data_IF_505013342347
#
_entry.id   IF_505013342347
#
_cell.length_a   1.000
_cell.length_b   1.000
_cell.length_c   1.000
_cell.angle_alpha   90.00
_cell.angle_beta   90.00
_cell.angle_gamma   90.00
#
_symmetry.space_group_name_H-M   'P 1'
#
loop_
_entity.id
_entity.type
_entity.pdbx_description
1 polymer ?
#
# COMPACT_ATOMS: atom_id res chain seq x y z
N UNK A 1 -25.96 -34.65 -8.96
CA UNK A 1 -24.85 -34.45 -7.51
C UNK A 1 -25.17 -33.44 -7.07
N UNK A 2 -25.18 -32.43 -8.04
CA UNK A 2 -25.62 -30.65 -7.53
C UNK A 2 -27.33 -30.69 -6.75
N UNK A 3 -27.99 -31.15 -7.17
CA UNK A 3 -28.87 -31.19 -6.33
C UNK A 3 -29.30 -31.50 -5.47
N UNK A 4 -28.25 -32.81 -5.33
CA UNK A 4 -28.23 -33.83 -3.84
C UNK A 4 -27.91 -32.80 -2.59
N UNK A 5 -26.56 -32.37 -3.21
CA UNK A 5 -25.85 -31.83 -2.15
C UNK A 5 -26.68 -30.56 -1.87
N UNK A 6 -27.66 -29.82 -2.66
CA UNK A 6 -27.96 -28.63 -2.35
C UNK A 6 -29.23 -28.82 -1.48
N UNK A 7 -30.03 -30.33 -1.41
CA UNK A 7 -31.20 -30.53 -0.97
C UNK A 7 -30.93 -31.15 0.57
N UNK A 8 -29.52 -31.35 0.65
CA UNK A 8 -29.28 -32.01 1.99
C UNK A 8 -29.61 -31.50 3.59
N UNK A 9 -29.41 -29.92 3.19
CA UNK A 9 -29.89 -29.06 4.06
C UNK A 9 -30.60 -27.80 3.74
N UNK A 10 -31.28 -27.15 4.50
CA UNK A 10 -31.97 -26.05 4.13
C UNK A 10 -31.61 -24.28 4.03
N UNK A 11 -30.00 -25.06 3.38
CA UNK A 11 -29.71 -23.66 3.07
C UNK A 11 -30.01 -22.48 3.31
N UNK A 12 -30.76 -22.25 2.46
CA UNK A 12 -31.40 -20.67 1.90
C UNK A 12 -32.23 -20.48 3.46
N UNK A 13 -33.02 -21.01 3.97
CA UNK A 13 -33.42 -21.09 5.42
C UNK A 13 -32.44 -20.51 6.25
N UNK A 14 -31.65 -20.82 6.20
CA UNK A 14 -29.99 -20.60 6.92
C UNK A 14 -29.84 -19.72 6.74
N UNK A 15 -29.07 -19.18 5.26
CA UNK A 15 -28.71 -17.83 5.00
C UNK A 15 -29.65 -16.92 5.80
N UNK A 16 -30.82 -16.70 5.32
CA UNK A 16 -31.97 -15.83 5.58
C UNK A 16 -32.05 -15.51 7.16
N UNK A 17 -31.88 -16.12 7.93
CA UNK A 17 -31.64 -16.10 9.22
C UNK A 17 -30.77 -15.30 10.22
N UNK A 18 -29.07 -16.00 9.09
CA UNK A 18 -27.94 -15.50 9.91
C UNK A 18 -27.63 -14.71 9.34
N UNK A 19 -27.19 -14.79 8.08
CA UNK A 19 -26.28 -13.95 6.90
C UNK A 19 -26.78 -12.62 7.39
N UNK A 20 -25.93 -10.76 7.85
CA UNK A 20 -26.71 -10.30 7.36
C UNK A 20 -26.09 -9.26 6.94
N UNK A 21 -26.37 -8.42 6.06
CA UNK A 21 -25.84 -7.31 5.26
C UNK A 21 -25.58 -6.01 6.08
N UNK A 22 -24.19 -5.66 5.90
CA UNK A 22 -23.81 -4.54 6.51
C UNK A 22 -24.66 -3.37 6.08
N UNK A 23 -25.48 -3.47 4.96
CA UNK A 23 -26.58 -1.98 4.48
C UNK A 23 -27.40 -2.11 5.76
N UNK A 24 -27.85 -3.19 6.04
CA UNK A 24 -29.28 -3.31 7.12
C UNK A 24 -28.97 -3.28 8.13
N UNK A 25 -27.68 -2.94 9.03
CA UNK A 25 -27.09 -2.71 10.26
C UNK A 25 -27.65 -1.49 10.66
N UNK A 26 -28.27 -1.25 11.78
CA UNK A 26 -28.54 0.21 12.02
C UNK A 26 -28.09 1.29 11.59
N UNK A 27 -28.34 2.49 11.35
CA UNK A 27 -27.76 3.34 11.29
C UNK A 27 -27.08 4.05 12.73
N UNK A 28 -26.08 4.73 12.64
CA UNK A 28 -25.17 4.87 14.05
C UNK A 28 -25.88 6.20 14.46
N UNK A 29 -25.62 6.53 15.32
CA UNK A 29 -25.80 7.85 16.62
C UNK A 29 -25.66 8.86 16.09
N UNK A 30 -24.37 8.75 16.02
CA UNK A 30 -23.12 10.31 15.28
C UNK A 30 -22.64 10.17 14.14
N UNK A 31 -22.75 10.59 12.86
CA UNK A 31 -22.21 10.46 11.78
C UNK A 31 -20.61 11.48 12.01
N UNK A 32 -19.58 11.05 11.99
CA UNK A 32 -18.66 12.09 11.57
C UNK A 32 -18.73 13.21 10.86
N UNK A 33 -18.72 14.85 11.50
CA UNK A 33 -18.87 15.97 10.68
C UNK A 33 -17.42 16.22 9.86
N UNK A 34 -17.97 17.34 8.95
CA UNK A 34 -16.22 17.36 8.26
C UNK A 34 -15.62 18.30 9.57
N UNK A 35 -14.40 17.78 8.76
CA UNK A 35 -13.04 18.95 9.74
C UNK A 35 -12.87 20.07 8.88
N UNK A 36 -12.17 21.06 9.82
CA UNK A 36 -11.64 22.17 9.16
C UNK A 36 -10.61 21.93 7.98
N UNK A 37 -10.87 22.63 6.95
CA UNK A 37 -9.16 22.12 5.73
C UNK A 37 -7.63 22.50 7.00
N UNK A 38 -7.34 23.33 7.63
CA UNK A 38 -6.00 23.55 8.33
C UNK A 38 -5.65 21.96 9.33
N UNK A 39 -6.92 21.32 9.70
CA UNK A 39 -6.69 20.22 10.46
C UNK A 39 -6.53 19.06 9.40
N UNK A 40 -7.30 18.67 8.47
CA UNK A 40 -6.82 18.05 7.30
C UNK A 40 -5.81 18.00 6.86
N UNK A 41 -5.20 19.30 6.51
CA UNK A 41 -3.51 19.13 5.86
C UNK A 41 -2.65 18.96 7.06
N UNK A 42 -2.74 19.40 8.25
CA UNK A 42 -1.91 18.78 9.29
C UNK A 42 -2.11 17.56 9.11
N UNK A 43 -3.20 16.31 9.34
CA UNK A 43 -2.84 14.83 8.99
C UNK A 43 -2.55 14.57 7.73
N UNK A 44 -2.50 15.09 6.81
CA UNK A 44 -1.96 14.55 5.07
C UNK A 44 -0.85 14.57 5.71
N UNK A 45 0.12 15.81 6.15
CA UNK A 45 1.65 15.77 6.47
C UNK A 45 2.25 14.76 7.45
N UNK A 46 1.56 13.99 8.26
CA UNK A 46 1.35 12.97 8.87
C UNK A 46 1.24 11.47 8.20
N UNK A 47 0.22 11.51 7.65
CA UNK A 47 0.29 10.02 6.69
C UNK A 47 1.04 9.85 5.45
N UNK A 48 1.92 11.27 5.67
CA UNK A 48 2.65 11.22 4.07
C UNK A 48 2.06 11.56 2.49
N UNK A 49 0.95 12.14 2.45
CA UNK A 49 0.27 12.89 1.62
C UNK A 49 0.91 13.78 0.99
N UNK A 50 1.10 13.66 -0.32
CA UNK A 50 1.69 15.32 -1.18
C UNK A 50 0.90 15.44 -2.12
N UNK A 51 1.19 16.67 -2.68
CA UNK A 51 0.41 17.52 -3.28
C UNK A 51 0.40 16.58 -4.71
N UNK A 52 1.89 16.08 -5.05
CA UNK A 52 1.33 14.82 -6.44
C UNK A 52 0.45 13.66 -5.70
N UNK A 53 0.61 13.26 -5.42
CA UNK A 53 -0.56 11.77 -4.43
C UNK A 53 -1.76 12.69 -4.90
N UNK A 54 -2.24 13.72 -4.20
CA UNK A 54 -3.39 14.39 -4.88
C UNK A 54 -3.72 14.53 -6.10
N UNK A 55 -2.98 15.43 -6.55
CA UNK A 55 -3.39 15.69 -8.21
C UNK A 55 -3.37 14.40 -9.20
N UNK A 56 -2.35 13.29 -9.23
CA UNK A 56 -1.79 12.18 -10.03
C UNK A 56 -2.71 10.88 -9.71
N UNK A 57 -3.16 11.03 -8.23
CA UNK A 57 -4.09 9.58 -8.13
C UNK A 57 -5.31 10.08 -7.71
N UNK A 58 -5.55 10.76 -6.38
CA UNK A 58 -6.70 11.00 -5.88
C UNK A 58 -8.13 11.73 -6.79
N UNK A 59 -7.04 12.38 -7.69
CA UNK A 59 -7.99 13.12 -8.31
C UNK A 59 -8.61 12.59 -9.77
N UNK A 60 -7.77 11.68 -10.33
CA UNK A 60 -8.11 10.82 -11.35
C UNK A 60 -9.51 9.75 -10.79
N UNK A 61 -9.02 9.23 -9.54
CA UNK A 61 -9.97 8.20 -8.87
C UNK A 61 -11.33 8.58 -8.44
N UNK A 62 -11.32 9.27 -8.17
CA UNK A 62 -12.52 10.68 -7.87
C UNK A 62 -13.03 10.63 -8.79
N UNK A 63 -12.95 11.02 -10.01
CA UNK A 63 -13.09 11.44 -11.14
C UNK A 63 -14.04 10.41 -12.30
N UNK A 64 -13.11 9.68 -12.72
CA UNK A 64 -13.40 8.44 -13.20
C UNK A 64 -13.99 7.22 -13.03
N UNK A 65 -13.56 6.89 -11.80
CA UNK A 65 -13.73 5.51 -10.91
C UNK A 65 -12.96 4.71 -11.90
N UNK A 66 -11.67 4.62 -11.58
CA UNK A 66 -10.57 3.86 -12.69
C UNK A 66 -9.24 4.17 -11.28
N UNK A 67 -8.74 3.66 -11.11
CA UNK A 67 -7.30 3.79 -11.26
C UNK A 67 -6.34 5.00 -11.90
N UNK A 68 -5.46 5.64 -11.86
CA UNK A 68 -4.89 6.38 -12.26
C UNK A 68 -3.85 5.93 -13.28
N UNK A 69 -3.43 6.28 -14.39
CA UNK A 69 -2.63 5.56 -15.41
C UNK A 69 -1.79 6.87 -15.40
N UNK A 70 -0.10 5.86 -15.14
CA UNK A 70 0.79 7.00 -15.70
C UNK A 70 1.58 5.97 -17.50
N UNK A 71 2.60 5.82 -17.54
CA UNK A 71 3.72 6.15 -18.15
C UNK A 71 5.41 6.12 -17.90
N UNK A 72 6.13 5.15 -18.64
CA UNK A 72 7.70 5.28 -18.65
C UNK A 72 7.68 4.10 -17.36
N UNK A 73 9.03 3.91 -17.23
CA UNK A 73 9.11 2.71 -15.77
C UNK A 73 9.70 3.49 -14.77
N UNK A 74 9.77 3.18 -13.40
CA UNK A 74 10.03 3.15 -11.93
C UNK A 74 11.55 3.31 -12.59
N UNK A 75 11.87 4.90 -12.35
CA UNK A 75 13.55 5.22 -12.61
C UNK A 75 13.77 6.23 -10.58
N UNK A 76 12.76 5.83 -10.14
CA UNK A 76 13.43 5.97 -8.53
C UNK A 76 13.97 4.78 -7.80
N UNK A 77 14.98 5.23 -6.61
CA UNK A 77 15.37 4.57 -5.32
C UNK A 77 14.26 3.33 -5.08
N UNK A 78 15.27 2.07 -4.61
CA UNK A 78 14.11 0.92 -4.06
C UNK A 78 14.29 2.36 -2.59
N UNK A 79 13.02 1.98 -1.82
CA UNK A 79 12.61 2.41 -0.78
C UNK A 79 13.83 2.28 0.14
N UNK A 80 14.45 1.34 0.38
CA UNK A 80 15.51 0.95 1.39
C UNK A 80 16.78 1.78 1.33
N UNK A 81 16.99 2.32 -0.20
CA UNK A 81 18.09 3.10 -0.61
C UNK A 81 17.66 4.53 -0.60
N UNK A 82 16.07 4.84 -0.39
CA UNK A 82 15.80 6.64 -0.75
C UNK A 82 16.40 7.40 0.53
N UNK A 83 16.79 9.00 0.26
CA UNK A 83 16.67 9.50 1.59
C UNK A 83 15.71 9.90 2.40
N UNK A 84 14.54 9.71 1.56
CA UNK A 84 12.98 10.30 1.94
C UNK A 84 12.48 9.52 2.84
N UNK A 85 11.65 9.74 3.88
CA UNK A 85 10.40 9.22 5.02
C UNK A 85 9.60 7.96 3.76
N UNK A 86 9.95 6.81 3.16
CA UNK A 86 9.48 6.22 3.10
C UNK A 86 7.83 5.77 3.96
N UNK A 87 6.88 5.20 2.92
CA UNK A 87 5.39 4.81 3.61
C UNK A 87 6.25 3.03 3.24
N UNK A 88 5.80 2.40 4.70
CA UNK A 88 6.05 0.67 4.89
C UNK A 88 5.34 -0.15 3.67
N UNK A 89 4.44 0.03 2.47
CA UNK A 89 3.90 -0.01 1.90
C UNK A 89 5.10 -0.19 0.51
N UNK A 90 5.72 0.69 0.02
CA UNK A 90 6.82 0.90 -1.13
C UNK A 90 7.87 -0.54 -0.66
N UNK A 91 8.11 -0.34 0.65
CA UNK A 91 8.63 -2.01 0.70
C UNK A 91 8.26 -3.00 -0.30
N UNK A 92 7.16 -3.43 -0.44
CA UNK A 92 6.51 -4.86 -0.77
C UNK A 92 6.62 -4.94 -2.13
N UNK A 93 6.82 -5.70 -3.10
CA UNK A 93 6.70 -5.65 -4.56
C UNK A 93 5.74 -6.85 -4.83
N UNK A 94 4.45 -6.72 -5.62
CA UNK A 94 3.69 -7.63 -5.89
C UNK A 94 3.90 -8.14 -6.57
N UNK A 95 4.02 -9.86 -6.27
CA UNK A 95 4.26 -11.08 -7.31
C UNK A 95 2.96 -10.88 -8.00
N UNK A 96 3.55 -11.83 -9.37
CA UNK A 96 2.74 -12.32 -10.47
C UNK A 96 3.01 -13.22 -10.93
N UNK A 97 1.81 -14.02 -12.19
CA UNK A 97 2.21 -14.98 -12.28
C UNK A 97 2.52 -15.21 -13.52
N UNK A 98 3.26 -15.96 -14.22
CA UNK A 98 4.05 -15.91 -14.98
C UNK A 98 3.78 -16.86 -16.49
N UNK A 99 4.55 -18.47 -15.61
CA UNK A 99 4.25 -19.66 -16.37
C UNK A 99 3.28 -20.90 -15.84
N UNK A 100 3.57 -21.07 -14.37
CA UNK A 100 3.29 -21.72 -13.85
C UNK A 100 1.57 -22.00 -14.11
N UNK A 101 0.86 -21.15 -13.53
CA UNK A 101 -0.38 -20.15 -13.90
C UNK A 101 -0.68 -18.99 -14.36
N UNK A 102 -2.17 -19.17 -15.28
CA UNK A 102 -2.30 -17.76 -16.12
C UNK A 102 -2.86 -16.68 -15.14
N UNK A 103 -2.43 -15.45 -15.50
CA UNK A 103 -3.08 -14.87 -14.57
C UNK A 103 -4.76 -14.15 -15.29
N UNK A 104 -5.56 -13.72 -14.93
CA UNK A 104 -6.84 -13.32 -15.04
C UNK A 104 -7.16 -12.13 -15.42
N UNK A 105 -8.24 -11.92 -16.93
CA UNK A 105 -8.44 -10.57 -17.40
C UNK A 105 -9.83 -10.01 -16.45
N UNK A 106 -9.59 -9.52 -15.23
CA UNK A 106 -10.10 -9.16 -14.25
C UNK A 106 -11.66 -8.27 -14.95
N UNK A 107 -11.41 -7.42 -16.25
CA UNK A 107 -12.43 -7.01 -16.77
C UNK A 107 -13.37 -7.55 -17.39
N UNK A 108 -12.90 -8.39 -19.04
CA UNK A 108 -13.77 -9.37 -19.56
C UNK A 108 -14.33 -10.63 -18.66
N UNK A 109 -13.31 -10.85 -17.86
CA UNK A 109 -13.85 -12.16 -16.56
C UNK A 109 -14.66 -11.58 -15.40
N UNK A 110 -14.49 -10.48 -15.49
CA UNK A 110 -15.84 -9.84 -14.24
C UNK A 110 -16.52 -10.95 -13.26
N UNK A 111 -17.20 -12.04 -13.99
CA UNK A 111 -18.25 -12.80 -14.09
C UNK A 111 -18.29 -13.84 -12.89
N UNK A 112 -16.61 -13.85 -13.08
CA UNK A 112 -15.81 -15.03 -12.17
C UNK A 112 -15.22 -14.57 -10.94
N UNK A 113 -15.40 -13.47 -10.58
CA UNK A 113 -14.70 -12.79 -9.90
C UNK A 113 -15.36 -12.28 -8.21
N UNK A 114 -14.84 -12.20 -7.62
CA UNK A 114 -15.84 -11.99 -6.34
C UNK A 114 -15.32 -11.17 -5.03
N UNK A 115 -16.06 -9.93 -4.95
CA UNK A 115 -15.52 -8.41 -4.23
C UNK A 115 -16.08 -8.40 -3.07
N UNK A 116 -16.75 -9.60 -2.59
CA UNK A 116 -17.18 -9.73 -0.99
C UNK A 116 -16.72 -10.08 -0.24
N UNK A 117 -16.81 -9.79 0.99
CA UNK A 117 -16.04 -10.07 1.97
C UNK A 117 -16.74 -10.39 3.42
N UNK A 118 -16.88 -11.23 4.26
CA UNK A 118 -17.59 -12.03 5.37
C UNK A 118 -16.73 -11.46 6.25
N UNK A 119 -17.22 -10.74 7.86
CA UNK A 119 -17.18 -10.39 8.99
C UNK A 119 -17.87 -10.91 9.77
N UNK A 120 -16.60 -11.47 10.89
CA UNK A 120 -17.42 -12.04 12.38
C UNK A 120 -16.58 -13.47 12.28
N UNK A 121 -16.87 -14.48 13.42
CA UNK A 121 -16.33 -15.71 13.97
C UNK A 121 -16.72 -16.60 12.76
N UNK A 122 -15.61 -16.95 12.21
CA UNK A 122 -15.44 -18.44 11.50
C UNK A 122 -15.35 -19.86 12.05
N UNK A 123 -17.04 -20.62 11.42
CA UNK A 123 -17.51 -21.74 12.58
C UNK A 123 -16.64 -23.12 11.99
N UNK A 124 -17.20 -24.30 13.06
CA UNK A 124 -16.33 -25.00 12.56
C UNK A 124 -16.44 -26.15 11.31
N UNK A 125 -15.63 -25.65 10.20
CA UNK A 125 -15.94 -26.25 8.70
C UNK A 125 -16.03 -28.20 8.55
N UNK A 126 -15.82 -28.42 9.87
CA UNK A 126 -16.43 -29.96 10.25
C UNK A 126 -17.93 -30.38 10.02
N UNK A 127 -18.43 -29.04 10.51
CA UNK A 127 -19.48 -28.96 10.85
C UNK A 127 -20.30 -28.54 9.88
N UNK A 128 -21.91 -28.92 9.74
CA UNK A 128 -22.93 -28.66 9.11
C UNK A 128 -24.24 -27.71 9.69
N UNK A 129 -23.40 -27.02 10.27
CA UNK A 129 -24.74 -25.94 11.33
C UNK A 129 -24.85 -24.76 10.50
N UNK A 130 -26.41 -24.43 11.16
CA UNK A 130 -26.97 -22.75 10.46
C UNK A 130 -25.62 -21.93 11.23
N UNK A 131 -25.31 -22.07 12.50
CA UNK A 131 -24.33 -21.13 13.05
C UNK A 131 -23.38 -20.47 12.32
N UNK A 132 -22.76 -21.41 11.11
CA UNK A 132 -21.72 -20.96 10.48
C UNK A 132 -22.23 -19.83 9.57
N UNK A 133 -23.39 -19.89 8.96
CA UNK A 133 -23.67 -18.65 8.39
C UNK A 133 -23.80 -17.22 9.17
N UNK A 134 -23.57 -17.36 10.40
CA UNK A 134 -24.08 -16.13 10.95
C UNK A 134 -22.72 -15.16 10.98
N UNK A 135 -22.52 -14.32 9.27
CA UNK A 135 -21.69 -13.52 9.23
C UNK A 135 -22.04 -12.21 8.78
N UNK A 136 -21.70 -10.95 9.01
CA UNK A 136 -21.94 -9.75 8.11
C UNK A 136 -21.55 -9.57 6.62
N UNK A 137 -21.91 -9.44 5.61
CA UNK A 137 -21.80 -9.29 4.53
C UNK A 137 -21.16 -8.34 3.79
N UNK A 138 -19.72 -7.97 3.42
CA UNK A 138 -19.66 -6.65 3.10
C UNK A 138 -19.54 -6.91 1.41
N UNK A 139 -20.13 -5.98 0.77
CA UNK A 139 -19.99 -5.69 -1.34
C UNK A 139 -18.78 -5.59 -1.46
N UNK A 140 -18.15 -5.11 -0.53
CA UNK A 140 -16.60 -4.81 -0.39
C UNK A 140 -15.78 -4.64 -0.11
N UNK A 141 -14.59 -4.76 0.12
CA UNK A 141 -13.49 -4.33 1.43
C UNK A 141 -13.19 -2.82 1.86
N UNK A 142 -13.94 -1.80 0.64
CA UNK A 142 -13.17 -0.75 1.40
C UNK A 142 -14.68 0.46 1.64
N UNK A 143 -14.40 0.28 3.00
CA UNK A 143 -15.31 0.77 3.93
C UNK A 143 -15.81 2.59 3.57
N UNK A 144 -16.86 2.74 3.76
CA UNK A 144 -17.32 4.08 4.06
C UNK A 144 -17.06 4.35 5.56
N UNK A 145 -17.61 5.85 5.94
CA UNK A 145 -16.86 6.49 7.05
C UNK A 145 -18.42 5.88 8.31
N UNK A 146 -19.54 5.63 6.53
CA UNK A 146 -21.16 5.44 7.58
C UNK A 146 -21.06 3.92 8.09
N UNK A 147 -20.88 3.22 7.13
CA UNK A 147 -20.30 1.92 6.81
C UNK A 147 -19.36 0.95 7.95
N UNK A 148 -18.01 1.87 8.31
CA UNK A 148 -17.56 1.95 9.88
C UNK A 148 -18.19 1.46 10.80
N UNK A 149 -18.89 3.20 10.97
CA UNK A 149 -19.71 3.08 12.33
C UNK A 149 -20.68 2.46 12.56
N UNK A 150 -21.30 2.28 11.50
CA UNK A 150 -22.53 0.66 11.72
C UNK A 150 -21.81 -0.32 12.23
N UNK A 151 -20.73 -0.81 11.82
CA UNK A 151 -20.07 -1.92 12.62
C UNK A 151 -19.47 -1.64 13.69
N UNK A 152 -18.54 -0.11 14.06
CA UNK A 152 -17.88 0.12 15.21
C UNK A 152 -19.19 0.30 16.47
N UNK A 153 -20.32 0.67 16.47
CA UNK A 153 -21.85 0.36 16.98
C UNK A 153 -22.70 -0.77 16.80
N UNK A 154 -21.97 -2.14 16.20
CA UNK A 154 -23.27 -3.02 15.98
C UNK A 154 -23.51 -3.76 17.78
N UNK A 155 -24.70 -4.13 17.48
CA UNK A 155 -25.40 -4.56 18.85
C UNK A 155 -26.17 -5.92 18.43
N UNK A 156 -25.95 -6.29 16.96
CA UNK A 156 -26.65 -7.28 16.85
C UNK A 156 -26.16 -9.13 17.41
N UNK A 157 -27.02 -9.57 17.67
CA UNK A 157 -26.72 -10.75 18.46
C UNK A 157 -25.56 -11.70 17.68
N UNK A 158 -24.48 -11.92 18.81
CA UNK A 158 -23.18 -12.87 17.99
C UNK A 158 -22.48 -11.52 17.20
N UNK A 159 -22.62 -10.67 17.21
CA UNK A 159 -21.04 -9.76 16.72
C UNK A 159 -21.20 -9.01 18.05
N UNK A 160 -19.92 -8.43 17.93
CA UNK A 160 -19.48 -7.20 18.97
C UNK A 160 -18.10 -6.60 18.62
N UNK A 161 -17.52 -5.49 18.44
CA UNK A 161 -16.93 -4.47 17.35
C UNK A 161 -16.15 -4.35 18.75
N UNK A 162 -14.92 -4.00 18.61
CA UNK A 162 -14.13 -3.23 19.53
C UNK A 162 -13.04 -2.43 18.67
N UNK A 163 -13.22 -0.86 19.20
CA UNK A 163 -11.93 -0.08 18.43
C UNK A 163 -10.86 -0.40 19.41
N UNK A 164 -9.46 -0.34 18.51
CA UNK A 164 -8.14 -0.98 18.98
C UNK A 164 -7.55 0.27 18.52
N UNK A 165 -7.08 1.64 19.59
CA UNK A 165 -5.62 1.83 18.88
C UNK A 165 -4.24 1.70 18.69
N UNK A 166 -4.17 2.36 17.51
CA UNK A 166 -2.92 1.44 17.01
C UNK A 166 -1.93 3.20 16.69
N UNK A 167 -1.67 3.89 18.21
CA UNK A 167 -0.69 5.09 18.25
C UNK A 167 0.16 4.82 19.44
N UNK A 168 1.05 5.16 19.35
CA UNK A 168 2.47 5.43 20.07
C UNK A 168 3.11 6.89 20.53
N UNK A 169 3.41 6.91 21.90
CA UNK A 169 3.96 8.09 22.22
C UNK A 169 5.01 8.10 21.47
N UNK A 170 5.20 9.45 20.24
CA UNK A 170 6.24 9.93 19.66
C UNK A 170 7.56 10.18 20.05
N UNK A 171 7.98 10.62 21.21
CA UNK A 171 9.49 10.64 21.97
C UNK A 171 9.20 9.55 22.53
N UNK A 172 8.72 8.01 22.89
CA UNK A 172 9.02 7.14 23.32
C UNK A 172 10.20 6.27 22.59
N UNK A 173 11.14 6.52 21.71
CA UNK A 173 11.71 5.88 20.74
C UNK A 173 11.35 4.84 19.86
N UNK A 174 12.26 3.91 19.41
CA UNK A 174 11.77 3.05 18.58
C UNK A 174 11.19 1.03 19.74
N UNK A 175 11.75 1.44 20.42
CA UNK A 175 10.98 0.84 21.64
C UNK A 175 9.41 0.79 22.49
N UNK A 176 9.46 2.58 22.43
CA UNK A 176 8.05 2.69 22.46
C UNK A 176 7.15 2.33 21.39
N UNK A 177 7.37 2.25 19.74
CA UNK A 177 6.89 1.56 19.17
C UNK A 177 6.19 0.30 19.21
N UNK A 178 7.51 -0.61 19.43
CA UNK A 178 7.41 -1.94 20.12
C UNK A 178 6.47 -2.40 21.49
N UNK A 179 6.38 -1.47 22.15
CA UNK A 179 5.66 -1.94 23.61
C UNK A 179 4.26 -1.39 23.12
N UNK A 180 3.63 -0.26 21.87
CA UNK A 180 2.50 -0.15 21.27
C UNK A 180 1.97 -1.35 20.27
N UNK A 181 2.61 -2.37 19.78
CA UNK A 181 2.40 -2.88 19.16
C UNK A 181 2.11 -4.41 19.80
N UNK A 182 2.75 -4.59 21.11
CA UNK A 182 2.36 -5.65 21.74
C UNK A 182 1.44 -5.18 22.75
N UNK A 183 1.23 -3.98 23.32
CA UNK A 183 -0.01 -3.46 24.18
C UNK A 183 -1.30 -3.52 23.11
N UNK A 184 -1.10 -3.50 21.86
CA UNK A 184 -2.39 -3.42 20.83
C UNK A 184 -2.73 -5.32 20.47
N UNK A 185 -1.74 -6.37 20.81
CA UNK A 185 -1.59 -7.47 20.66
C UNK A 185 -2.60 -8.11 21.68
N UNK A 186 -1.88 -7.54 23.01
CA UNK A 186 -2.72 -7.90 24.48
C UNK A 186 -4.12 -7.42 24.53
N UNK A 187 -4.43 -5.91 24.10
CA UNK A 187 -5.80 -5.86 24.20
C UNK A 187 -6.94 -6.51 23.61
N UNK A 188 -6.17 -6.80 22.12
CA UNK A 188 -7.09 -8.27 21.21
C UNK A 188 -7.46 -9.42 21.89
N UNK A 189 -6.04 -9.74 22.44
CA UNK A 189 -6.31 -11.52 23.08
C UNK A 189 -7.09 -10.96 24.29
N UNK A 190 -7.65 -9.37 25.38
CA UNK A 190 -8.48 -9.64 26.44
C UNK A 190 -9.82 -9.20 25.25
N UNK A 191 -9.72 -8.71 24.30
CA UNK A 191 -10.81 -8.48 23.71
C UNK A 191 -11.99 -9.72 23.27
N UNK A 192 -11.19 -10.87 22.44
CA UNK A 192 -11.64 -12.04 22.39
C UNK A 192 -12.09 -13.01 23.28
N UNK A 193 -11.09 -12.54 24.36
CA UNK A 193 -11.69 -13.56 25.94
C UNK A 193 -13.64 -12.83 26.55
N UNK A 194 -13.36 -11.76 25.83
CA UNK A 194 -14.72 -11.02 25.96
C UNK A 194 -15.63 -10.95 25.01
N UNK A 195 -15.58 -12.08 24.04
CA UNK A 195 -16.40 -12.21 22.72
C UNK A 195 -16.66 -11.45 22.29
N UNK A 196 -15.49 -10.21 22.14
CA UNK A 196 -15.30 -9.47 20.68
C UNK A 196 -14.52 -10.14 19.24
N UNK A 197 -15.74 -10.31 18.40
CA UNK A 197 -15.07 -10.64 17.30
C UNK A 197 -14.76 -9.66 15.93
N UNK A 198 -15.02 -7.88 16.01
CA UNK A 198 -14.43 -7.43 14.92
C UNK A 198 -13.65 -6.55 15.75
N UNK A 199 -12.66 -6.12 15.34
CA UNK A 199 -11.58 -5.36 15.79
C UNK A 199 -11.49 -4.29 14.51
N UNK A 200 -11.60 -2.96 15.49
CA UNK A 200 -11.72 -1.86 14.45
C UNK A 200 -10.13 -1.07 14.99
N UNK A 201 -9.51 -1.37 13.93
CA UNK A 201 -7.80 -0.80 14.56
C UNK A 201 -7.82 0.47 14.09
N UNK A 202 -7.51 1.93 14.50
CA UNK A 202 -7.71 2.72 14.08
C UNK A 202 -6.48 3.63 14.59
N UNK A 203 -5.92 4.59 13.72
CA UNK A 203 -4.59 5.44 13.72
C UNK A 203 -5.95 6.51 13.99
N UNK A 204 -7.04 7.18 14.62
CA UNK A 204 -7.49 8.08 14.93
C UNK A 204 -7.13 8.46 16.17
N UNK A 205 -6.92 9.94 16.69
CA UNK A 205 -6.19 10.39 18.03
C UNK A 205 -4.58 10.37 18.04
N UNK A 206 -3.93 10.65 16.69
CA UNK A 206 -2.89 11.23 16.11
C UNK A 206 -2.78 12.50 16.94
N UNK A 207 -1.84 13.01 17.34
CA UNK A 207 -1.62 14.06 18.12
C UNK A 207 -0.21 14.65 18.54
N UNK A 208 -0.10 16.15 18.98
CA UNK A 208 1.27 15.89 18.81
C UNK A 208 2.35 15.59 19.93
N UNK A 209 1.44 14.51 20.68
CA UNK A 209 2.21 12.93 21.78
C UNK A 209 2.08 12.02 20.69
N UNK A 210 1.22 11.86 20.19
CA UNK A 210 0.98 10.64 19.76
C UNK A 210 1.44 10.56 18.14
N UNK A 211 1.98 9.61 17.99
CA UNK A 211 2.07 8.93 16.46
C UNK A 211 1.66 7.87 15.95
N UNK A 212 1.26 7.76 14.34
CA UNK A 212 0.45 6.81 14.41
C UNK A 212 0.98 5.72 13.82
N UNK A 213 0.99 4.22 14.60
CA UNK A 213 1.92 3.22 13.86
C UNK A 213 1.07 2.52 12.94
N UNK A 214 2.79 2.84 11.78
CA UNK A 214 1.66 2.68 10.31
C UNK A 214 1.03 0.84 10.22
N UNK A 215 -0.03 1.26 9.64
CA UNK A 215 -1.29 0.70 9.90
C UNK A 215 -0.94 -0.56 8.74
N UNK A 216 -0.12 -0.73 8.21
CA UNK A 216 0.40 -2.14 7.34
C UNK A 216 1.13 -3.04 8.60
N UNK A 217 2.26 -2.65 9.28
CA UNK A 217 2.17 -3.45 10.35
C UNK A 217 1.43 -3.56 11.57
N UNK A 218 0.48 -2.55 12.20
CA UNK A 218 0.08 -3.21 12.91
C UNK A 218 -1.26 -4.12 12.62
N UNK A 219 -1.29 -4.40 11.64
CA UNK A 219 -2.86 -5.12 10.99
C UNK A 219 -1.91 -6.68 10.58
N UNK A 220 -0.70 -6.78 9.60
CA UNK A 220 0.16 -7.83 9.61
C UNK A 220 0.68 -8.54 11.06
N UNK A 221 1.08 -7.53 12.19
CA UNK A 221 1.40 -7.97 13.15
C UNK A 221 0.27 -8.50 14.00
N UNK A 222 -1.06 -8.07 14.18
CA UNK A 222 -2.07 -8.82 14.87
C UNK A 222 -2.36 -9.71 14.51
N UNK A 223 -2.25 -9.91 12.82
CA UNK A 223 -2.77 -11.50 11.95
C UNK A 223 -2.00 -12.28 12.60
N UNK A 224 -1.02 -11.87 12.35
CA UNK A 224 0.50 -13.01 12.78
C UNK A 224 0.10 -13.41 14.25
N UNK A 225 0.10 -12.02 15.23
CA UNK A 225 0.45 -13.21 16.77
C UNK A 225 -1.23 -13.74 16.61
N UNK A 226 -2.62 -13.17 16.01
CA UNK A 226 -3.88 -13.95 16.27
C UNK A 226 -3.62 -15.43 15.84
N UNK A 227 -2.83 -15.87 14.57
CA UNK A 227 -2.22 -16.87 14.36
C UNK A 227 -1.68 -18.19 14.82
N UNK A 228 -0.87 -17.14 15.59
CA UNK A 228 0.09 -18.04 16.47
C UNK A 228 -0.73 -18.12 17.69
N UNK A 229 -1.78 -17.68 18.16
CA UNK A 229 -2.19 -18.01 19.59
C UNK A 229 -3.32 -18.95 19.27
N UNK A 230 -3.78 -19.28 17.91
CA UNK A 230 -5.19 -20.10 17.12
C UNK A 230 -6.05 -19.37 17.32
N UNK A 231 -6.25 -17.89 16.99
CA UNK A 231 -7.48 -17.49 17.62
C UNK A 231 -7.69 -16.47 16.68
N UNK A 232 -7.21 -16.25 15.08
CA UNK A 232 -7.26 -15.14 14.06
C UNK A 232 -8.65 -15.98 13.45
N UNK A 233 -9.56 -17.30 13.53
CA UNK A 233 -10.85 -17.41 13.18
C UNK A 233 -11.88 -16.91 13.80
N UNK A 234 -11.52 -16.25 14.89
CA UNK A 234 -12.60 -16.20 16.07
C UNK A 234 -12.74 -14.55 15.89
N UNK A 235 -12.01 -13.99 15.22
CA UNK A 235 -12.50 -12.37 14.59
C UNK A 235 -12.07 -11.61 13.42
N UNK A 236 -12.41 -11.01 13.02
CA UNK A 236 -12.04 -10.12 11.91
C UNK A 236 -11.42 -8.88 12.05
N UNK A 237 -10.47 -8.53 11.23
CA UNK A 237 -9.62 -7.31 11.56
C UNK A 237 -10.51 -6.29 10.33
N UNK A 238 -10.57 -4.57 10.83
CA UNK A 238 -10.80 -3.83 10.03
C UNK A 238 -10.15 -2.33 10.27
N UNK A 239 -9.75 -1.95 9.76
CA UNK A 239 -8.82 -0.95 9.41
C UNK A 239 -9.54 0.43 8.91
N UNK A 240 -9.25 1.54 10.04
CA UNK A 240 -9.73 3.00 9.77
C UNK A 240 -8.15 3.26 9.86
N UNK A 241 -7.94 4.20 8.83
CA UNK A 241 -6.31 4.48 8.90
C UNK A 241 -6.25 5.86 7.93
N UNK A 242 -5.64 6.49 8.29
CA UNK A 242 -5.15 7.45 7.04
C UNK A 242 -4.25 7.32 5.88
N UNK A 243 -3.07 6.39 6.01
CA UNK A 243 -2.15 5.72 5.52
C UNK A 243 -2.53 5.52 4.04
N UNK A 244 -3.97 4.56 4.45
CA UNK A 244 -4.05 4.07 2.37
C UNK A 244 -4.61 4.57 1.72
N UNK A 245 -4.29 5.24 0.75
CA UNK A 245 -4.94 6.08 -0.34
C UNK A 245 -4.54 5.15 -2.13
N UNK A 246 -3.32 4.42 -1.88
CA UNK A 246 -3.36 3.61 -3.40
C UNK A 246 -3.62 2.60 -3.83
N UNK A 247 -3.74 1.94 -4.60
CA UNK A 247 -4.09 0.15 -4.68
C UNK A 247 -3.29 -0.78 -3.97
N UNK A 248 -2.18 -0.25 -3.85
CA UNK A 248 -1.35 -0.88 -3.39
C UNK A 248 -1.38 -1.03 -1.95
N UNK A 249 -1.55 0.25 -1.46
CA UNK A 249 -1.74 -0.02 0.17
C UNK A 249 -2.82 -0.62 0.56
N UNK A 250 -4.09 -0.82 -0.18
CA UNK A 250 -5.25 -1.39 -0.13
C UNK A 250 -5.04 -2.86 -0.45
N UNK A 251 -4.63 -3.34 -1.62
CA UNK A 251 -3.83 -4.70 -1.54
C UNK A 251 -2.90 -5.65 -0.46
N UNK A 252 -1.95 -4.79 0.09
CA UNK A 252 -1.05 -5.19 0.99
C UNK A 252 -1.67 -5.22 2.52
N UNK A 253 -3.02 -4.40 2.54
CA UNK A 253 -3.53 -4.31 3.73
C UNK A 253 -4.22 -5.89 3.71
N UNK A 254 -4.86 -5.68 3.05
CA UNK A 254 -5.82 -7.13 2.39
C UNK A 254 -5.43 -8.68 3.00
N UNK A 255 -3.84 -8.32 1.99
CA UNK A 255 -3.24 -9.66 1.61
C UNK A 255 -2.40 -10.16 2.76
N UNK A 256 -2.32 -9.14 4.06
CA UNK A 256 -1.92 -9.28 5.20
C UNK A 256 -2.86 -9.11 6.62
N UNK A 257 -3.96 -9.58 6.22
CA UNK A 257 -5.09 -9.79 6.64
C UNK A 257 -6.33 -9.28 7.43
N UNK A 258 -5.79 -7.57 6.60
CA UNK A 258 -7.36 -6.77 7.39
C UNK A 258 -8.61 -7.36 6.26
N UNK A 259 -9.57 -7.48 6.25
CA UNK A 259 -10.88 -8.05 5.83
C UNK A 259 -11.45 -6.62 5.35
N UNK A 260 -11.57 -5.73 6.02
CA UNK A 260 -11.87 -4.60 5.44
C UNK A 260 -11.04 -3.04 5.60
N UNK A 261 -10.95 -1.99 5.24
CA UNK A 261 -10.01 -1.22 5.18
C UNK A 261 -11.30 0.18 4.67
N UNK A 262 -11.09 1.28 6.09
CA UNK A 262 -11.67 2.25 5.74
C UNK A 262 -10.50 3.74 5.38
N UNK A 263 -10.50 4.31 4.44
CA UNK A 263 -9.69 4.98 4.28
C UNK A 263 -9.93 6.60 4.66
N UNK A 264 -10.13 6.98 5.63
CA UNK A 264 -11.39 7.83 6.41
C UNK A 264 -10.16 9.12 5.65
N UNK A 265 -9.14 9.20 5.81
CA UNK A 265 -8.30 10.99 5.15
C UNK A 265 -8.09 10.87 3.55
N UNK A 266 -8.72 10.02 2.76
CA UNK A 266 -8.06 9.77 1.43
C UNK A 266 -9.94 10.71 1.62
N UNK A 267 -10.98 10.07 2.05
CA UNK A 267 -12.17 10.70 2.17
C UNK A 267 -12.32 12.49 2.47
N UNK A 268 -11.69 12.65 3.34
CA UNK A 268 -11.59 14.07 3.98
C UNK A 268 -10.80 14.66 2.43
N UNK A 269 -9.62 14.15 2.32
CA UNK A 269 -8.59 14.95 1.75
C UNK A 269 -9.83 15.02 0.48
N UNK A 270 -10.33 14.28 -0.32
CA UNK A 270 -11.74 14.24 -1.35
C UNK A 270 -12.34 15.73 -1.51
N UNK A 271 -12.82 15.42 -0.11
CA UNK A 271 -13.87 17.07 0.19
C UNK A 271 -13.26 18.57 0.13
N UNK A 272 -11.97 18.01 1.20
CA UNK A 272 -10.99 19.37 0.88
C UNK A 272 -10.39 19.89 -0.35
N UNK A 273 -10.13 18.86 -1.26
CA UNK A 273 -9.77 19.28 -2.62
C UNK A 273 -11.40 19.46 -3.57
N UNK A 274 -12.55 18.90 -3.33
CA UNK A 274 -13.35 20.26 -3.68
C UNK A 274 -13.71 21.04 -3.58
N UNK A 275 -14.24 21.08 -1.87
CA UNK A 275 -14.04 22.82 -1.26
C UNK A 275 -12.99 23.73 -1.95
N UNK A 276 -11.60 23.43 -2.06
CA UNK A 276 -10.61 24.12 -2.91
C UNK A 276 -10.79 24.37 -4.18
N UNK A 277 -11.91 23.88 -4.78
CA UNK A 277 -11.47 23.50 -6.72
C UNK A 277 -10.58 23.33 -7.60
N UNK A 278 -9.80 22.20 -6.53
CA UNK A 278 -8.73 21.28 -7.14
C UNK A 278 -9.51 20.24 -8.32
N UNK A 279 -10.81 19.83 -7.66
CA UNK A 279 -11.44 18.58 -8.40
C UNK A 279 -13.17 19.65 -8.40
N UNK A 280 -13.05 19.82 -9.88
CA UNK A 280 -14.34 20.42 -10.23
C UNK A 280 -15.47 19.31 -10.77
N UNK A 281 -16.70 20.00 -11.28
CA UNK A 281 -17.38 18.86 -11.85
C UNK A 281 -18.09 18.05 -11.28
N UNK A 282 -18.02 17.97 -9.84
CA UNK A 282 -18.22 16.25 -9.81
C UNK A 282 -18.87 17.05 -7.75
N UNK A 283 -19.67 16.10 -7.29
CA UNK A 283 -20.35 16.59 -5.98
C UNK A 283 -19.68 15.52 -5.02
N UNK A 284 -19.37 15.47 -3.86
CA UNK A 284 -18.61 14.42 -2.73
C UNK A 284 -19.04 13.50 -2.94
N UNK A 285 -20.17 12.91 -2.56
CA UNK A 285 -20.93 11.75 -2.48
C UNK A 285 -20.26 10.60 -3.76
N UNK A 286 -20.05 11.55 -5.38
CA UNK A 286 -19.79 11.14 -6.38
C UNK A 286 -18.51 10.32 -6.58
N UNK A 287 -18.10 11.50 -6.05
CA UNK A 287 -16.44 10.96 -5.84
C UNK A 287 -15.70 10.56 -4.68
N UNK A 288 -17.03 10.43 -3.88
CA UNK A 288 -16.37 9.09 -2.86
C UNK A 288 -16.56 7.87 -3.55
N UNK A 289 -18.15 7.71 -4.15
CA UNK A 289 -18.05 6.69 -4.95
C UNK A 289 -17.20 6.25 -5.79
N UNK A 290 -16.64 6.50 -7.00
CA UNK A 290 -15.85 6.26 -7.64
C UNK A 290 -14.65 6.21 -6.98
N UNK A 291 -14.08 6.88 -6.32
CA UNK A 291 -12.83 6.09 -5.13
C UNK A 291 -13.04 4.87 -4.76
N UNK A 292 -14.24 4.71 -4.15
CA UNK A 292 -14.32 3.44 -3.89
C UNK A 292 -14.19 2.56 -4.91
N UNK A 293 -14.80 2.73 -5.62
CA UNK A 293 -15.31 1.45 -7.13
C UNK A 293 -13.69 1.57 -7.75
N UNK A 294 -12.67 3.01 -7.67
CA UNK A 294 -11.39 2.69 -8.48
C UNK A 294 -10.61 1.72 -7.72
N UNK A 295 -10.96 1.88 -6.24
CA UNK A 295 -9.65 1.02 -5.05
C UNK A 295 -9.68 -0.27 -5.26
N UNK A 296 -11.00 -0.85 -5.07
CA UNK A 296 -11.71 -1.83 -5.17
C UNK A 296 -11.33 -2.55 -6.65
N UNK A 297 -11.93 -2.31 -7.60
CA UNK A 297 -11.30 -2.60 -9.27
C UNK A 297 -9.91 -2.67 -9.52
N UNK A 298 -8.88 -1.79 -8.40
CA UNK A 298 -7.79 -1.84 -8.93
C UNK A 298 -7.20 -3.01 -7.75
N UNK A 299 -7.92 -3.29 -6.64
CA UNK A 299 -7.42 -4.69 -5.66
C UNK A 299 -7.51 -5.77 -6.86
N UNK A 300 -9.04 -5.88 -7.35
CA UNK A 300 -9.34 -7.28 -8.05
C UNK A 300 -8.13 -7.05 -8.48
N UNK A 301 -7.54 -6.25 -9.59
CA UNK A 301 -6.75 -6.06 -10.70
C UNK A 301 -5.61 -6.76 -10.09
N UNK A 302 -5.01 -6.23 -9.24
CA UNK A 302 -3.55 -6.86 -8.26
C UNK A 302 -4.05 -8.26 -8.16
N UNK A 303 -5.01 -8.99 -7.36
CA UNK A 303 -5.60 -10.41 -7.57
C UNK A 303 -5.61 -11.15 -8.60
N UNK A 304 -6.09 -10.29 -9.86
CA UNK A 304 -5.79 -11.38 -11.08
C UNK A 304 -4.72 -11.55 -11.64
N UNK A 305 -3.83 -10.31 -11.70
CA UNK A 305 -2.05 -10.86 -12.04
C UNK A 305 -1.67 -12.42 -11.38
N UNK A 306 -1.83 -12.70 -10.37
CA UNK A 306 -1.96 -14.45 -9.69
C UNK A 306 -2.67 -15.29 -10.22
N UNK A 307 -4.11 -14.67 -10.68
CA UNK A 307 -4.78 -15.71 -10.98
C UNK A 307 -6.08 -15.90 -9.77
N UNK A 308 -6.28 -15.03 -8.94
CA UNK A 308 -6.72 -14.84 -7.77
C UNK A 308 -8.60 -14.26 -8.16
N UNK A 309 -9.83 -15.21 -7.86
CA UNK A 309 -10.56 -14.61 -8.48
C UNK A 309 -11.11 -13.73 -7.29
N UNK A 310 -11.24 -14.75 -6.25
CA UNK A 310 -12.03 -13.96 -4.50
C UNK A 310 -11.09 -13.17 -4.10
N UNK A 311 -11.94 -12.19 -3.34
CA UNK A 311 -10.69 -11.60 -2.23
C UNK A 311 -10.43 -11.97 -1.07
N UNK A 312 -11.65 -13.12 -0.89
CA UNK A 312 -11.72 -13.95 0.25
C UNK A 312 -10.57 -14.98 0.49
N UNK A 313 -10.38 -15.58 -0.67
CA UNK A 313 -8.64 -16.21 -1.16
C UNK A 313 -7.51 -15.02 -0.90
N UNK A 314 -7.53 -14.36 -1.31
CA UNK A 314 -6.50 -12.85 -1.50
C UNK A 314 -6.01 -12.49 0.53
N UNK A 315 -7.35 -12.47 1.07
CA UNK A 315 -6.91 -12.31 2.29
C UNK A 315 -5.73 -13.17 3.02
N UNK A 316 -5.02 -12.69 3.40
CA UNK A 316 -3.58 -13.54 4.42
C UNK A 316 -3.09 -14.34 3.84
N UNK A 317 -2.82 -14.03 2.37
CA UNK A 317 -2.36 -15.13 1.31
C UNK A 317 -0.54 -14.58 1.13
N UNK A 318 -0.35 -13.43 1.29
CA UNK A 318 0.89 -12.76 1.02
C UNK A 318 1.39 -12.99 -0.03
N UNK A 319 0.32 -12.35 -1.29
CA UNK A 319 1.27 -12.04 -2.68
C UNK A 319 2.11 -10.81 -3.45
N UNK A 320 3.48 -11.17 -1.83
CA UNK A 320 4.06 -9.77 -1.91
C UNK A 320 5.40 -10.77 -1.46
N UNK A 321 6.68 -9.59 -1.92
CA UNK A 321 7.82 -10.00 -1.85
C UNK A 321 8.61 -8.50 -1.20
N UNK A 322 9.36 -8.97 -0.28
CA UNK A 322 9.73 -7.28 1.06
C UNK A 322 10.84 -7.67 0.18
N UNK A 323 11.28 -5.65 0.26
CA UNK A 323 12.64 -5.55 -0.39
C UNK A 323 13.25 -4.73 0.42
N UNK A 324 14.53 -5.10 0.79
CA UNK A 324 14.92 -4.64 2.35
C UNK A 324 14.31 -4.05 3.52
N UNK A 325 13.36 -5.23 3.78
CA UNK A 325 13.48 -5.24 5.11
C UNK A 325 13.97 -6.17 6.01
N UNK A 326 14.58 -6.03 7.04
CA UNK A 326 14.86 -7.10 8.02
C UNK A 326 14.45 -8.57 7.96
N UNK A 327 15.42 -9.70 8.05
CA UNK A 327 14.24 -10.80 8.48
C UNK A 327 13.93 -10.89 9.41
N UNK A 328 14.11 -10.17 10.50
CA UNK A 328 14.02 -10.27 12.28
C UNK A 328 12.80 -9.43 12.46
N UNK A 329 12.55 -8.69 11.18
CA UNK A 329 11.02 -7.95 11.19
C UNK A 329 10.12 -8.57 10.61
N UNK A 330 10.39 -9.08 9.55
CA UNK A 330 9.44 -10.01 8.64
C UNK A 330 9.33 -11.11 9.19
N UNK A 331 9.80 -12.05 9.86
CA UNK A 331 9.90 -12.97 10.84
C UNK A 331 8.43 -13.24 11.78
N UNK A 332 8.73 -11.78 12.60
CA UNK A 332 7.80 -11.30 13.50
C UNK A 332 6.47 -10.88 12.83
N UNK A 333 6.63 -9.60 12.35
CA UNK A 333 5.28 -9.13 11.60
C UNK A 333 4.96 -9.74 10.53
N UNK A 334 5.62 -10.11 9.16
CA UNK A 334 4.97 -10.66 8.41
C UNK A 334 5.69 -11.86 7.69
N UNK A 335 5.40 -12.77 8.84
CA UNK A 335 5.94 -14.67 8.72
C UNK A 335 5.72 -14.78 7.60
N UNK A 336 7.17 -15.23 6.95
CA UNK A 336 6.47 -15.92 5.45
C UNK A 336 7.09 -15.39 4.30
N UNK A 337 6.78 -14.13 4.61
CA UNK A 337 6.94 -13.11 3.50
C UNK A 337 8.89 -13.43 2.82
N UNK A 338 8.83 -13.59 1.91
CA UNK A 338 10.73 -13.49 1.15
C UNK A 338 11.48 -11.98 0.89
N UNK A 339 11.94 -12.07 1.66
CA UNK A 339 13.00 -10.96 1.89
C UNK A 339 14.93 -11.27 1.63
N UNK A 340 15.12 -11.14 0.87
CA UNK A 340 16.04 -12.20 -0.30
C UNK A 340 17.48 -10.58 -0.01
N UNK A 341 17.01 -9.54 0.20
CA UNK A 341 17.54 -8.58 0.32
C UNK A 341 17.34 -8.06 1.72
N UNK A 342 17.90 -7.94 3.13
CA UNK A 342 16.87 -7.22 3.75
C UNK A 342 18.14 -6.09 4.16
N UNK A 343 17.04 -5.44 5.35
CA UNK A 343 17.53 -3.78 5.25
C UNK A 343 17.01 -3.12 6.47
N UNK A 344 16.07 -2.51 5.97
CA UNK A 344 15.52 -1.41 7.90
C UNK A 344 14.83 -2.55 8.68
N UNK A 345 14.85 -1.97 10.16
CA UNK A 345 14.27 -2.86 11.10
C UNK A 345 13.48 -2.03 11.71
N UNK A 346 12.30 -2.17 12.99
CA UNK A 346 11.27 -1.11 13.39
C UNK A 346 12.18 -0.05 14.00
N UNK A 347 13.41 0.03 13.94
CA UNK A 347 13.90 1.17 14.41
C UNK A 347 13.97 2.69 13.43
N UNK A 348 14.66 2.25 12.39
CA UNK A 348 14.50 2.90 11.10
C UNK A 348 13.37 3.45 10.69
N UNK A 349 11.76 2.25 11.18
CA UNK A 349 10.58 2.67 10.47
C UNK A 349 10.11 3.69 11.86
N UNK A 350 10.26 3.41 12.84
CA UNK A 350 10.12 4.53 14.08
C UNK A 350 10.71 5.98 13.33
N UNK A 351 11.34 6.21 12.90
CA UNK A 351 12.32 7.45 12.62
C UNK A 351 11.47 7.98 11.19
N UNK A 352 10.95 6.75 9.88
CA UNK A 352 10.06 7.92 9.14
C UNK A 352 9.02 8.30 9.33
N UNK A 353 8.60 7.37 10.49
CA UNK A 353 7.13 7.66 10.97
C UNK A 353 7.61 9.16 11.99
N UNK A 354 8.49 9.39 12.31
CA UNK A 354 8.66 10.40 13.40
C UNK A 354 9.19 11.64 12.73
N UNK A 355 10.17 11.33 11.02
CA UNK A 355 10.01 12.23 10.55
C UNK A 355 8.95 13.07 9.74
N UNK A 356 8.00 12.44 9.56
CA UNK A 356 6.68 12.80 9.25
C UNK A 356 5.93 13.31 9.96
N UNK A 357 5.61 13.19 11.20
CA UNK A 357 5.19 13.47 12.75
C UNK A 357 5.58 14.98 12.56
N UNK A 358 7.14 14.56 13.13
CA UNK A 358 7.69 16.02 12.99
C UNK A 358 6.99 17.27 12.23
N UNK A 359 7.33 16.69 10.66
CA UNK A 359 7.11 17.60 9.78
C UNK A 359 5.15 18.47 10.25
N UNK A 360 4.85 17.63 10.42
CA UNK A 360 3.40 18.00 10.61
C UNK A 360 3.72 18.90 12.23
N UNK A 361 4.28 18.42 13.43
CA UNK A 361 4.09 19.12 14.76
C UNK A 361 5.70 19.54 14.87
N UNK A 362 6.25 20.89 14.03
CA UNK A 362 7.63 21.47 14.25
C UNK A 362 7.15 21.84 15.72
N UNK A 363 8.85 22.19 15.97
CA UNK A 363 9.21 22.90 17.37
C UNK A 363 8.71 24.19 17.47
N UNK A 364 8.77 25.00 16.06
CA UNK A 364 7.86 26.04 16.31
C UNK A 364 6.43 26.23 15.72
N UNK A 365 5.91 27.21 16.11
CA UNK A 365 4.29 27.09 15.17
C UNK A 365 3.85 27.31 13.80
N UNK A 366 5.02 27.45 13.51
CA UNK A 366 4.97 27.48 11.85
C UNK A 366 4.46 26.30 11.04
N UNK A 367 3.39 25.19 11.68
CA UNK A 367 3.01 24.55 10.64
C UNK A 367 3.24 24.65 8.81
N UNK A 368 3.44 23.93 7.96
CA UNK A 368 3.85 24.10 7.22
C UNK A 368 2.56 24.65 6.31
N UNK A 369 2.40 25.65 5.71
CA UNK A 369 0.77 25.79 5.12
C UNK A 369 0.69 25.16 3.95
N UNK A 370 1.07 24.18 3.45
CA UNK A 370 0.84 23.76 2.09
C UNK A 370 1.98 22.14 2.07
N UNK A 371 1.30 21.15 1.60
CA UNK A 371 1.92 19.75 0.66
C UNK A 371 3.11 20.02 0.38
N UNK A 372 3.84 19.39 0.49
CA UNK A 372 4.96 18.93 -0.42
C UNK A 372 4.88 18.41 -2.05
N UNK A 373 5.48 18.88 -2.70
CA UNK A 373 5.43 18.73 -4.34
C UNK A 373 4.62 17.43 -4.81
N UNK A 374 5.66 16.56 -4.23
CA UNK A 374 6.18 15.59 -4.11
C UNK A 374 7.32 15.26 -4.69
N UNK A 375 7.01 14.10 -6.35
CA UNK A 375 8.52 14.03 -6.79
C UNK A 375 8.77 12.58 -7.36
N UNK A 376 7.73 11.53 -7.10
CA UNK A 376 8.10 9.97 -6.93
C UNK A 376 7.63 9.86 -7.97
N UNK A 377 6.63 10.28 -8.65
CA UNK A 377 6.11 10.03 -10.04
C UNK A 377 6.76 10.87 -10.77
N UNK A 378 7.07 11.78 -10.95
CA UNK A 378 7.93 12.62 -11.62
C UNK A 378 8.96 13.60 -11.62
N UNK A 379 10.15 14.07 -12.19
CA UNK A 379 11.29 14.19 -11.71
C UNK A 379 10.54 15.71 -11.49
N UNK A 380 11.31 16.29 -10.21
CA UNK A 380 11.26 17.09 -9.56
C UNK A 380 12.59 17.93 -8.93
N UNK A 381 13.04 19.02 -8.93
CA UNK A 381 14.08 19.60 -8.84
C UNK A 381 14.66 19.55 -7.30
N UNK A 382 13.60 19.63 -6.30
CA UNK A 382 13.30 19.10 -4.75
C UNK A 382 12.74 17.81 -4.38
N UNK A 383 12.38 17.13 -5.55
CA UNK A 383 11.65 15.98 -5.93
C UNK A 383 12.90 14.17 -5.39
N UNK A 384 12.18 13.71 -5.59
CA UNK A 384 12.80 12.28 -5.37
C UNK A 384 13.88 12.29 -6.24
N UNK A 385 14.75 11.20 -6.27
CA UNK A 385 15.98 11.15 -7.18
C UNK A 385 15.19 10.03 -8.17
N UNK A 386 15.42 10.54 -9.50
CA UNK A 386 15.48 9.86 -10.94
C UNK A 386 16.24 9.29 -11.84
N UNK A 387 16.69 8.51 -12.11
CA UNK A 387 17.56 7.82 -12.87
C UNK A 387 18.32 8.65 -14.29
N UNK A 388 16.60 8.91 -14.60
CA UNK A 388 16.65 10.35 -15.97
C UNK A 388 16.17 11.41 -15.54
N UNK A 389 17.49 12.31 -15.73
CA UNK A 389 17.21 13.57 -15.37
C UNK A 389 17.33 14.21 -16.77
N UNK A 390 16.66 15.87 -16.35
CA UNK A 390 16.87 16.12 -18.05
C UNK A 390 18.48 16.92 -18.26
N UNK A 391 19.23 16.78 -17.63
CA UNK A 391 20.73 16.95 -17.77
C UNK A 391 21.29 15.85 -18.64
N UNK A 392 20.75 14.49 -17.47
CA UNK A 392 21.20 13.39 -17.95
C UNK A 392 21.13 12.97 -19.86
N UNK A 393 19.57 13.20 -19.94
CA UNK A 393 18.47 13.10 -21.08
C UNK A 393 19.05 14.49 -22.11
N UNK A 394 19.79 15.35 -21.93
CA UNK A 394 20.06 16.35 -22.76
C UNK A 394 21.26 16.00 -23.21
N UNK A 395 22.27 15.36 -22.17
CA UNK A 395 23.74 15.07 -22.54
C UNK A 395 23.80 13.70 -23.73
N UNK A 396 23.10 12.85 -23.34
CA UNK A 396 22.80 11.96 -24.08
C UNK A 396 21.89 12.15 -25.81
N UNK A 397 21.01 12.82 -25.61
CA UNK A 397 20.54 13.75 -27.11
C UNK A 397 21.66 14.28 -27.75
N UNK A 398 22.26 15.31 -27.12
CA UNK A 398 23.78 15.81 -27.98
C UNK A 398 24.52 14.92 -27.97
N UNK A 399 25.26 13.80 -27.22
CA UNK A 399 26.18 12.95 -27.81
C UNK A 399 25.35 12.43 -29.14
N UNK A 400 24.57 11.85 -29.08
CA UNK A 400 23.98 11.38 -30.29
C UNK A 400 23.39 11.90 -31.29
N UNK A 401 23.06 12.87 -31.53
CA UNK A 401 23.03 13.77 -33.05
C UNK A 401 23.98 14.55 -33.17
N UNK A 402 25.43 14.35 -32.37
CA UNK A 402 26.49 14.58 -33.48
C UNK A 402 26.99 13.59 -34.83
N UNK A 403 27.11 14.58 -35.22
CA UNK A 403 27.58 13.92 -36.91
C UNK A 403 29.03 13.59 -37.60
N UNK A 404 29.51 13.00 -38.40
CA UNK A 404 30.34 13.30 -39.44
C UNK A 404 31.62 12.60 -38.02
N UNK A 405 33.16 13.45 -38.59
CA UNK A 405 34.24 13.36 -37.67
C UNK A 405 34.27 13.72 -36.47
N UNK A 406 33.48 14.73 -35.91
CA UNK A 406 32.98 15.23 -34.79
C UNK A 406 32.63 14.17 -33.69
N UNK A 407 31.86 12.86 -34.19
CA UNK A 407 31.48 11.79 -33.67
C UNK A 407 32.45 11.23 -32.26
N UNK A 408 33.90 11.67 -32.81
CA UNK A 408 34.73 11.14 -31.67
C UNK A 408 35.39 11.97 -31.00
N UNK A 409 35.30 13.21 -31.66
CA UNK A 409 36.11 14.27 -30.80
C UNK A 409 35.26 15.08 -29.92
N UNK A 410 33.63 15.53 -30.05
CA UNK A 410 32.86 16.07 -29.04
C UNK A 410 31.75 14.95 -29.24
N UNK A 411 31.10 14.47 -29.92
CA UNK A 411 29.79 13.07 -29.38
C UNK A 411 30.20 12.34 -28.14
N UNK A 412 31.58 11.99 -28.26
CA UNK A 412 32.56 10.39 -27.57
C UNK A 412 32.60 11.34 -26.38
N UNK A 413 33.48 13.07 -26.13
CA UNK A 413 33.75 13.85 -25.04
C UNK A 413 31.91 13.45 -24.69
N UNK A 414 30.95 14.16 -25.03
CA UNK A 414 29.32 14.58 -24.70
C UNK A 414 28.98 13.10 -24.04
N UNK A 415 29.54 11.88 -25.14
CA UNK A 415 29.45 10.67 -24.18
C UNK A 415 29.52 10.30 -22.72
N UNK A 416 31.15 10.40 -22.71
CA UNK A 416 31.59 10.04 -21.44
C UNK A 416 31.17 10.95 -20.60
N UNK A 417 31.05 12.69 -20.90
CA UNK A 417 30.12 13.27 -19.73
C UNK A 417 28.80 12.96 -19.09
N UNK A 418 27.92 12.20 -20.17
CA UNK A 418 26.80 11.68 -19.69
C UNK A 418 27.02 10.49 -18.96
N UNK A 419 27.85 9.37 -19.26
CA UNK A 419 28.06 8.30 -18.36
C UNK A 419 28.57 8.72 -17.10
N UNK A 420 29.86 9.69 -16.93
CA UNK A 420 30.13 10.09 -15.69
C UNK A 420 29.17 10.26 -15.00
N UNK A 421 28.29 11.09 -15.36
CA UNK A 421 27.33 12.02 -14.49
C UNK A 421 26.08 10.77 -13.97
N UNK A 422 25.85 9.50 -15.11
CA UNK A 422 25.07 8.26 -14.77
C UNK A 422 25.84 7.84 -13.53
N UNK A 423 27.13 7.27 -13.84
CA UNK A 423 27.86 6.70 -12.83
C UNK A 423 27.80 7.29 -11.56
N UNK A 424 28.29 8.28 -11.63
CA UNK A 424 28.02 9.35 -10.15
C UNK A 424 26.81 9.24 -9.88
N UNK A 425 25.66 9.15 -9.81
CA UNK A 425 24.95 9.21 -9.37
C UNK A 425 24.35 7.73 -9.25
N UNK A 426 24.86 6.60 -9.88
CA UNK A 426 24.58 4.92 -9.54
C UNK A 426 25.10 5.30 -7.99
N UNK A 427 26.04 5.41 -8.00
CA UNK A 427 27.13 5.35 -6.56
C UNK A 427 26.04 6.43 -5.33
N UNK A 428 25.23 7.32 -5.52
CA UNK A 428 24.62 8.19 -5.21
C UNK A 428 22.78 7.77 -5.30
N UNK A 429 22.71 6.87 -6.13
CA UNK A 429 21.54 6.99 -6.47
C UNK A 429 20.27 5.90 -5.70
N UNK A 430 21.49 4.54 -5.40
CA UNK A 430 20.83 3.54 -4.66
C UNK A 430 19.99 2.62 -5.32
N UNK A 431 20.57 2.31 -6.80
CA UNK A 431 20.56 0.81 -7.55
C UNK A 431 20.97 -0.05 -7.08
N UNK A 432 20.96 -0.81 -6.50
CA UNK A 432 21.47 -2.19 -6.30
C UNK A 432 23.09 -2.18 -6.63
N UNK A 433 22.88 -1.89 -8.05
CA UNK A 433 24.01 -2.56 -9.10
C UNK A 433 25.21 -1.32 -8.12
N UNK A 434 25.10 -0.38 -8.17
CA UNK A 434 25.64 1.00 -7.45
C UNK A 434 26.09 0.35 -6.42
N UNK A 435 25.75 -0.56 -5.76
CA UNK A 435 26.48 -1.02 -4.53
C UNK A 435 27.53 -1.80 -4.35
N UNK A 436 27.84 -2.30 -5.73
CA UNK A 436 28.98 -3.49 -6.12
C UNK A 436 30.10 -2.30 -7.00
N UNK A 437 31.19 -2.95 -6.21
CA UNK A 437 32.07 -2.47 -7.31
C UNK A 437 32.65 -3.94 -7.81
N UNK A 438 33.53 -3.40 -9.23
CA UNK A 438 34.79 -3.73 -10.02
C UNK A 438 35.43 -4.35 -9.16
N UNK A 439 36.49 -5.41 -9.10
CA UNK A 439 37.77 -5.31 -8.79
C UNK A 439 38.26 -5.77 -10.17
N UNK A 440 39.05 -4.94 -10.58
CA UNK A 440 39.97 -5.34 -11.96
C UNK A 440 41.21 -6.18 -11.36
N UNK A 441 41.59 -6.25 -13.19
CA UNK A 441 43.39 -7.18 -12.47
C UNK A 441 44.25 -6.14 -12.87
N UNK A 442 45.20 -6.61 -11.74
CA UNK A 442 46.31 -5.65 -11.39
C UNK A 442 46.88 -5.07 -12.57
N UNK A 443 47.19 -6.06 -13.99
CA UNK A 443 47.63 -5.58 -15.25
C UNK A 443 46.57 -5.38 -16.12
N UNK A 444 46.29 -3.78 -16.94
CA UNK A 444 44.88 -3.70 -17.68
C UNK A 444 46.09 -4.64 -18.83
N UNK A 445 45.02 -4.62 -19.63
CA UNK A 445 45.17 -5.08 -21.29
C UNK A 445 45.09 -4.24 -22.47
N UNK A 446 45.95 -4.59 -23.54
CA UNK A 446 45.34 -3.24 -24.41
C UNK A 446 44.44 -3.29 -24.92
N UNK A 447 43.85 -1.91 -25.37
CA UNK A 447 42.11 -1.86 -26.33
C UNK A 447 42.29 -2.73 -27.47
N UNK A 448 43.22 -2.96 -27.75
CA UNK A 448 42.88 -3.59 -29.73
C UNK A 448 43.14 -4.96 -29.04
N UNK A 449 43.32 -5.77 -27.71
CA UNK A 449 43.22 -6.94 -27.80
C UNK A 449 41.86 -7.41 -27.21
N UNK A 450 41.21 -6.03 -26.69
CA UNK A 450 39.57 -6.18 -26.69
C UNK A 450 38.60 -6.58 -27.65
N UNK A 451 37.74 -7.58 -27.67
CA UNK A 451 36.33 -7.67 -29.17
C UNK A 451 36.13 -6.02 -29.90
N UNK A 452 36.13 -6.47 -30.82
CA UNK A 452 35.71 -5.03 -31.44
C UNK A 452 34.27 -4.70 -31.09
N UNK A 453 33.98 -3.41 -31.17
CA UNK A 453 32.62 -2.90 -31.07
C UNK A 453 31.33 -3.52 -32.06
N UNK A 454 32.24 -3.72 -33.04
CA UNK A 454 31.18 -4.36 -34.15
C UNK A 454 30.65 -5.68 -33.93
N UNK A 455 31.19 -6.79 -32.52
CA UNK A 455 30.68 -7.69 -32.11
C UNK A 455 30.14 -7.78 -30.86
N UNK A 456 30.33 -6.48 -30.57
CA UNK A 456 29.84 -6.27 -28.98
C UNK A 456 28.72 -5.98 -29.67
N UNK A 457 28.22 -5.07 -30.60
CA UNK A 457 27.22 -4.65 -30.78
C UNK A 457 25.68 -5.81 -30.61
N UNK A 458 26.25 -6.83 -31.85
CA UNK A 458 25.62 -8.00 -31.84
C UNK A 458 24.59 -8.40 -30.57
N UNK A 459 25.09 -7.84 -29.27
CA UNK A 459 24.64 -8.66 -28.01
C UNK A 459 23.72 -7.48 -27.65
N UNK A 460 23.04 -6.72 -28.20
CA UNK A 460 22.68 -5.50 -27.60
C UNK A 460 20.93 -5.94 -28.74
N UNK A 461 19.89 -5.25 -27.71
CA UNK A 461 18.54 -5.65 -28.53
C UNK A 461 17.87 -4.41 -28.15
N UNK A 462 17.27 -3.47 -28.76
CA UNK A 462 16.70 -2.27 -28.88
C UNK A 462 15.41 -2.77 -27.87
N UNK A 463 14.92 -3.71 -27.75
CA UNK A 463 13.52 -4.21 -27.04
C UNK A 463 12.34 -4.25 -28.19
N UNK A 464 11.35 -4.43 -27.74
CA UNK A 464 9.96 -4.24 -29.02
C UNK A 464 9.35 -3.14 -28.22
N UNK A 465 9.21 -2.42 -28.64
CA UNK A 465 8.10 -1.41 -28.29
C UNK A 465 7.26 -0.91 -29.22
N UNK A 466 5.70 -1.65 -28.84
CA UNK A 466 4.81 -1.16 -29.35
C UNK A 466 3.93 -0.46 -30.19
#
# INVERSE_FOLDING_TARGET
IKDTLANAHPYQEWLDRNLVELDDLPSPPDLYQADQHGSVLHRQHIFGYTFETLRTLLAPMAKNGVEALGSMGDDTPAAVLSDRAQLLYTYFRQLFAQVTNPPLDAIREELVTATDVMLGTEGNVLLTIPENCRQIRLKNPILTNEQLAKLAYVKERGFRAQKLPMLFPVNSGPEGLEKALNYLFMLADEAIEQGVNIFVLSDRGVSRDMAPIPALLATAGLHHHLIRRETRTQCAIVVESGEPREVHHFALLIGYGATAVNPYMAYETLYDMIDQGLVTDIVYDKAKYNYIKAASKGVIKVCSKMGISTLQSYCGAQIFEALGLSQELVDKYFTWTPTRIQGIGLREIYHEVRRRHQRAYPERDDAPGVLVPGGDYQWRAEGERHLFTPITIHKLQAAVRTRGDEVWNRGFKTFKEYSALVNAQEEDFGTLRGLLELRFADQPIPLDEVEPASEIVKRFKTGAMS
#
